data_IF_234334200555
#
_entry.id   IF_234334200555
#
_cell.length_a   1.000
_cell.length_b   1.000
_cell.length_c   1.000
_cell.angle_alpha   90.00
_cell.angle_beta   90.00
_cell.angle_gamma   90.00
#
_symmetry.space_group_name_H-M   'P 1'
#
loop_
_entity.id
_entity.type
_entity.pdbx_description
1 polymer ?
#
# COMPACT_ATOMS: atom_id res chain seq x y z
N UNK A 1 25.55 -22.68 15.02
CA UNK A 1 26.07 -20.72 15.18
C UNK A 1 25.64 -20.50 14.11
N UNK A 2 24.16 -19.62 14.00
CA UNK A 2 24.10 -18.37 13.02
C UNK A 2 23.51 -18.64 11.86
N UNK A 3 22.21 -19.26 11.79
CA UNK A 3 21.37 -19.51 10.64
C UNK A 3 21.56 -17.78 9.63
N UNK A 4 21.93 -18.33 8.66
CA UNK A 4 22.40 -17.07 7.36
C UNK A 4 21.36 -17.17 6.76
N UNK A 5 21.25 -15.37 6.94
CA UNK A 5 19.78 -14.43 6.61
C UNK A 5 19.16 -15.21 5.27
N UNK A 6 17.80 -15.76 5.75
CA UNK A 6 17.14 -15.96 4.35
C UNK A 6 16.42 -14.62 4.26
N UNK A 7 17.19 -14.14 3.04
CA UNK A 7 16.52 -13.31 2.40
C UNK A 7 15.25 -13.53 1.14
N UNK A 8 14.26 -13.20 1.55
CA UNK A 8 13.07 -13.51 0.52
C UNK A 8 13.39 -12.68 -0.82
N UNK A 9 13.41 -13.04 -1.65
CA UNK A 9 12.80 -12.18 -3.07
C UNK A 9 12.26 -11.34 -3.03
N UNK A 10 12.85 -10.20 -3.08
CA UNK A 10 12.02 -8.58 -3.27
C UNK A 10 10.98 -8.75 -3.62
N UNK A 11 10.61 -9.20 -4.56
CA UNK A 11 9.39 -9.32 -5.33
C UNK A 11 8.14 -9.77 -4.29
N UNK A 12 8.43 -9.93 -3.30
CA UNK A 12 7.35 -10.80 -2.48
C UNK A 12 6.87 -9.86 -1.69
N UNK A 13 7.84 -9.11 -1.22
CA UNK A 13 8.08 -7.48 -0.59
C UNK A 13 7.04 -6.79 -0.99
N UNK A 14 7.59 -6.31 -2.03
CA UNK A 14 6.69 -5.23 -3.42
C UNK A 14 5.15 -5.51 -3.26
N UNK A 15 4.88 -6.93 -3.57
CA UNK A 15 3.73 -7.57 -4.01
C UNK A 15 2.89 -7.40 -2.46
N UNK A 16 3.13 -8.05 -1.56
CA UNK A 16 2.60 -8.13 -0.38
C UNK A 16 2.44 -6.60 0.54
N UNK A 17 3.30 -5.77 -0.25
CA UNK A 17 2.85 -4.34 0.31
C UNK A 17 1.52 -3.42 -0.50
N UNK A 18 1.87 -3.88 -1.49
CA UNK A 18 0.92 -3.59 -2.73
C UNK A 18 -0.37 -4.05 -2.44
N UNK A 19 -0.24 -5.58 -2.04
CA UNK A 19 -1.75 -6.54 -1.47
C UNK A 19 -2.03 -6.16 -0.06
N UNK A 20 -1.47 -5.15 0.63
CA UNK A 20 -1.69 -4.60 1.59
C UNK A 20 -2.81 -3.24 1.75
N UNK A 21 -1.81 -2.67 0.98
CA UNK A 21 -2.34 -1.02 0.49
C UNK A 21 -3.43 -1.45 0.14
N UNK A 22 -3.93 -2.40 -1.06
CA UNK A 22 -4.97 -2.21 -2.07
C UNK A 22 -6.08 -3.13 -1.60
N UNK A 23 -6.22 -3.63 -0.43
CA UNK A 23 -6.85 -4.65 0.50
C UNK A 23 -8.24 -4.50 0.69
N UNK A 24 -8.42 -2.90 0.53
CA UNK A 24 -10.13 -2.36 0.64
C UNK A 24 -10.27 -2.65 2.68
N UNK A 25 -9.04 -2.57 2.90
CA UNK A 25 -9.36 -3.08 4.89
C UNK A 25 -8.39 -2.01 5.33
N UNK A 26 -9.39 -1.54 5.73
CA UNK A 26 -8.34 -0.04 6.91
C UNK A 26 -7.49 -0.74 7.65
N UNK A 27 -7.53 -1.83 8.19
CA UNK A 27 -6.67 -2.15 9.33
C UNK A 27 -5.25 -2.38 8.61
N UNK A 28 -5.07 -3.31 7.74
CA UNK A 28 -4.39 -3.82 6.37
C UNK A 28 -3.44 -2.85 5.94
N UNK A 29 -4.10 -1.51 5.52
CA UNK A 29 -3.72 -0.51 4.64
C UNK A 29 -2.66 0.01 5.77
N UNK A 30 -3.18 0.87 6.78
CA UNK A 30 -2.32 1.68 7.77
C UNK A 30 -1.35 0.67 7.88
N UNK A 31 -1.23 -0.67 8.08
CA UNK A 31 0.21 -1.80 8.67
C UNK A 31 0.61 -1.69 7.70
N UNK A 32 0.34 -1.86 6.47
CA UNK A 32 0.92 -2.06 4.81
C UNK A 32 2.01 -0.41 4.71
N UNK A 33 1.53 0.78 5.01
CA UNK A 33 1.63 2.18 5.32
C UNK A 33 2.40 2.49 6.48
N UNK A 34 2.53 1.65 7.58
CA UNK A 34 3.53 2.02 8.44
C UNK A 34 4.88 1.92 8.07
N UNK A 35 5.08 0.66 7.57
CA UNK A 35 6.08 0.03 6.89
C UNK A 35 6.85 1.15 5.95
N UNK A 36 6.30 1.31 5.35
CA UNK A 36 7.09 2.67 4.07
C UNK A 36 8.02 3.75 4.86
N UNK A 37 8.82 4.09 4.28
CA UNK A 37 9.82 5.28 4.73
C UNK A 37 9.28 6.38 4.30
N UNK A 38 9.39 7.34 4.64
CA UNK A 38 8.92 8.64 4.45
C UNK A 38 9.31 8.77 3.19
N UNK A 39 10.06 8.50 2.38
CA UNK A 39 10.43 9.32 0.75
C UNK A 39 9.28 8.16 0.35
N UNK A 40 9.14 6.91 0.59
CA UNK A 40 8.18 5.85 -0.41
C UNK A 40 6.92 6.04 0.23
N UNK A 41 6.40 6.62 0.94
CA UNK A 41 5.24 7.16 1.39
C UNK A 41 5.07 8.06 0.11
N UNK A 42 5.79 8.93 0.15
CA UNK A 42 5.08 10.32 -0.35
C UNK A 42 5.15 9.58 -2.73
N UNK A 43 5.70 8.40 -2.52
CA UNK A 43 5.90 8.00 -3.77
C UNK A 43 4.22 7.13 -4.34
N UNK A 44 4.19 6.51 -2.98
CA UNK A 44 2.97 5.51 -3.13
C UNK A 44 1.54 6.25 -2.97
N UNK A 45 1.04 7.41 -2.22
CA UNK A 45 0.46 8.90 -2.01
C UNK A 45 0.19 8.95 -3.72
N UNK A 46 1.33 9.61 -4.49
CA UNK A 46 1.50 10.27 -5.63
C UNK A 46 0.39 9.17 -6.78
N UNK A 47 1.22 7.42 -6.39
CA UNK A 47 0.50 6.42 -7.53
C UNK A 47 -0.60 6.08 -7.06
N UNK A 48 -1.09 6.62 -5.51
CA UNK A 48 -2.34 5.91 -5.73
C UNK A 48 -3.39 6.78 -5.95
N UNK A 49 -3.49 8.26 -5.98
CA UNK A 49 -3.77 9.16 -6.55
C UNK A 49 -3.88 9.15 -8.44
N UNK A 50 -2.83 9.07 -9.20
CA UNK A 50 -2.90 7.92 -10.49
C UNK A 50 -3.50 6.67 -10.67
N UNK A 51 -3.53 6.09 -10.01
CA UNK A 51 -4.92 5.40 -9.58
C UNK A 51 -6.12 5.25 -9.69
N UNK A 52 -6.85 6.47 -9.14
CA UNK A 52 -7.81 6.90 -9.01
C UNK A 52 -8.52 7.52 -10.05
N UNK A 53 -7.48 8.90 -10.46
CA UNK A 53 -7.90 9.95 -11.75
C UNK A 53 -7.05 9.80 -12.93
N UNK A 54 -6.48 8.07 -12.93
CA UNK A 54 -5.63 8.13 -14.20
C UNK A 54 -6.53 7.28 -14.95
N UNK A 55 -6.58 7.52 -16.71
CA UNK A 55 -7.13 6.78 -17.49
C UNK A 55 -6.14 5.28 -17.68
N UNK A 56 -7.12 4.24 -17.72
CA UNK A 56 -6.50 2.88 -18.05
C UNK A 56 -6.58 1.71 -16.56
N UNK A 57 -6.71 2.38 -15.64
CA UNK A 57 -6.99 2.02 -14.29
C UNK A 57 -8.54 0.99 -14.44
N UNK A 58 -8.22 -0.35 -13.99
CA UNK A 58 -9.67 -0.95 -14.42
C UNK A 58 -10.31 -0.24 -12.59
N UNK A 59 -12.08 -0.26 -12.81
CA UNK A 59 -13.01 0.27 -11.79
C UNK A 59 -12.42 -0.18 -10.61
N UNK A 60 -12.33 -1.84 -10.37
CA UNK A 60 -12.41 -2.43 -8.78
C UNK A 60 -10.21 -1.61 -8.57
N UNK A 61 -9.83 -1.62 -9.28
CA UNK A 61 -8.51 -0.66 -8.84
C UNK A 61 -8.75 0.64 -8.51
N UNK A 62 -9.27 1.47 -9.00
CA UNK A 62 -9.91 3.04 -8.97
C UNK A 62 -10.31 2.77 -7.44
N UNK A 63 -11.33 1.76 -6.95
CA UNK A 63 -11.76 2.08 -5.83
C UNK A 63 -11.25 1.60 -4.51
N UNK A 64 -10.21 0.24 -5.39
CA UNK A 64 -9.53 0.00 -3.94
C UNK A 64 -7.81 1.13 -3.80
N UNK A 65 -7.73 1.84 -4.71
CA UNK A 65 -7.17 3.19 -3.80
C UNK A 65 -7.55 4.21 -3.51
N UNK A 66 -8.79 4.63 -4.00
CA UNK A 66 -9.85 5.31 -3.00
C UNK A 66 -9.84 4.60 -1.77
N UNK A 67 -10.28 3.47 -1.30
CA UNK A 67 -10.19 3.09 -0.17
C UNK A 67 -8.71 3.36 0.61
N UNK A 68 -8.15 2.87 -0.11
CA UNK A 68 -6.42 3.40 0.47
C UNK A 68 -6.23 4.85 0.73
N UNK A 69 -6.26 5.66 0.11
CA UNK A 69 -6.46 7.02 0.33
C UNK A 69 -7.86 7.70 1.64
N UNK A 70 -8.36 7.29 1.62
CA UNK A 70 -9.51 7.60 2.84
C UNK A 70 -9.66 6.81 3.79
N UNK A 71 -8.49 5.70 3.55
CA UNK A 71 -8.12 4.96 5.28
C UNK A 71 -7.44 5.61 5.61
N UNK A 72 -5.79 6.26 4.65
CA UNK A 72 -4.53 6.79 5.31
C UNK A 72 -5.15 8.55 5.84
N UNK A 73 -6.03 9.23 5.05
CA UNK A 73 -6.63 10.18 5.26
C UNK A 73 -7.31 10.64 6.64
N UNK A 74 -7.96 9.17 7.22
CA UNK A 74 -8.97 9.91 8.50
C UNK A 74 -7.75 8.89 9.31
N UNK A 75 -7.27 10.10 10.30
CA UNK A 75 -6.83 9.80 11.49
C UNK A 75 -7.75 8.85 12.62
N UNK A 76 -7.24 7.58 12.68
CA UNK A 76 -8.22 6.55 13.40
C UNK A 76 -8.91 6.69 14.48
N UNK A 77 -10.29 7.13 14.05
CA UNK A 77 -10.98 6.31 15.03
C UNK A 77 -11.10 5.13 15.47
N UNK A 78 -10.17 4.36 16.55
CA UNK A 78 -10.51 3.33 17.16
C UNK A 78 -11.04 3.78 18.25
#
# INVERSE_FOLDING_TARGET
MMHAMREPRSETSLEAMWAGLLSQRPNRIRRAWARLAPPERSSVLAHLRQMVEGEGWQPSQREAARSALEALATPGED
#
